data_IF_882637771999
#
_entry.id   IF_882637771999
#
_cell.length_a   1.000
_cell.length_b   1.000
_cell.length_c   1.000
_cell.angle_alpha   90.00
_cell.angle_beta   90.00
_cell.angle_gamma   90.00
#
_symmetry.space_group_name_H-M   'P 1'
#
loop_
_entity.id
_entity.type
_entity.pdbx_description
1 polymer ?
#
# COMPACT_ATOMS: atom_id res chain seq x y z
N UNK A 1 6.40 12.26 3.10
CA UNK A 1 5.50 11.89 4.11
C UNK A 1 6.47 10.72 4.47
N UNK A 2 6.76 10.04 5.58
CA UNK A 2 7.23 8.63 5.83
C UNK A 2 6.41 7.87 5.70
N UNK A 3 6.22 6.23 5.70
CA UNK A 3 5.25 5.62 5.47
C UNK A 3 4.53 5.21 7.06
N UNK A 4 5.49 5.41 7.89
CA UNK A 4 5.35 5.35 9.40
C UNK A 4 4.27 6.42 9.93
N UNK A 5 4.27 7.27 9.16
CA UNK A 5 3.67 9.01 9.70
C UNK A 5 1.77 8.89 9.35
N UNK A 6 1.76 7.27 8.82
CA UNK A 6 0.07 7.04 8.51
C UNK A 6 -0.28 6.18 9.91
N UNK A 7 0.71 5.99 10.73
CA UNK A 7 -0.05 5.73 11.61
C UNK A 7 -0.67 6.45 12.95
N UNK A 8 -1.52 5.91 12.63
CA UNK A 8 -2.50 6.87 14.42
C UNK A 8 -2.01 6.67 15.72
N UNK A 9 -1.26 5.47 15.79
CA UNK A 9 -0.70 5.54 16.84
C UNK A 9 0.84 4.63 16.80
N UNK A 10 2.24 5.45 17.16
CA UNK A 10 3.34 5.74 17.06
C UNK A 10 3.81 4.25 17.84
N UNK A 11 3.23 4.05 18.50
CA UNK A 11 3.49 2.54 19.69
C UNK A 11 3.47 1.06 18.92
N UNK A 12 2.73 0.58 18.07
CA UNK A 12 2.14 -0.21 17.28
C UNK A 12 2.59 -0.29 16.22
N UNK A 13 2.68 -1.46 15.53
CA UNK A 13 2.96 -1.52 14.07
C UNK A 13 1.41 -1.22 13.36
N UNK A 14 1.65 -0.92 11.82
CA UNK A 14 0.27 -0.80 10.93
C UNK A 14 -0.95 -1.69 10.89
N UNK A 15 -1.93 -1.03 11.18
CA UNK A 15 -3.25 -2.01 10.70
C UNK A 15 -2.83 -2.02 9.99
N UNK A 16 -3.87 -3.03 8.92
CA UNK A 16 -4.00 -3.46 7.78
C UNK A 16 -4.35 -1.90 6.54
N UNK A 17 -5.45 -1.08 7.47
CA UNK A 17 -5.97 -0.03 6.84
C UNK A 17 -4.90 1.13 6.58
N UNK A 18 -4.28 1.29 7.28
CA UNK A 18 -3.02 2.10 7.59
C UNK A 18 -1.99 1.71 6.66
N UNK A 19 -1.45 0.62 6.28
CA UNK A 19 -0.73 0.24 5.32
C UNK A 19 -1.42 0.13 4.15
N UNK A 20 -2.14 -0.18 3.69
CA UNK A 20 -2.69 0.13 2.42
C UNK A 20 -2.86 1.85 2.22
N UNK A 21 -2.94 2.14 2.98
CA UNK A 21 -2.72 3.88 2.47
C UNK A 21 -1.08 4.15 2.87
N UNK A 22 -0.69 3.78 3.35
CA UNK A 22 0.94 3.81 3.36
C UNK A 22 1.66 3.51 1.99
N UNK A 23 1.02 2.72 0.77
CA UNK A 23 1.14 2.23 -0.09
C UNK A 23 0.84 3.67 -1.45
N UNK A 24 -0.02 3.99 -1.05
CA UNK A 24 0.07 5.09 -1.71
C UNK A 24 0.58 6.69 -1.88
N UNK A 25 1.68 6.23 -2.35
CA UNK A 25 3.07 7.13 -2.17
C UNK A 25 3.52 7.82 -3.15
N UNK A 26 2.84 7.42 -4.38
CA UNK A 26 3.20 8.02 -5.97
C UNK A 26 4.55 7.35 -6.43
N UNK A 27 4.39 5.84 -5.61
CA UNK A 27 5.67 4.72 -6.50
C UNK A 27 5.60 4.39 -7.98
N UNK A 28 6.63 4.48 -8.54
CA UNK A 28 6.40 4.37 -9.78
C UNK A 28 6.90 2.73 -10.15
N UNK A 29 5.49 1.71 -10.41
CA UNK A 29 5.32 0.20 -10.56
C UNK A 29 4.95 0.14 -12.07
N UNK A 30 5.36 -0.94 -12.63
CA UNK A 30 5.10 -1.12 -14.31
C UNK A 30 4.79 -2.40 -14.25
N UNK A 31 3.86 -2.40 -15.10
CA UNK A 31 3.56 -3.98 -15.41
C UNK A 31 3.02 -4.07 -16.95
N UNK A 32 3.65 -4.86 -17.83
CA UNK A 32 3.66 -5.18 -18.77
C UNK A 32 3.47 -3.90 -20.02
N UNK A 33 4.65 -2.62 -19.86
CA UNK A 33 4.85 -1.71 -20.38
C UNK A 33 4.04 -0.77 -20.33
N UNK A 34 2.68 -0.84 -18.81
CA UNK A 34 2.42 0.34 -17.99
C UNK A 34 2.43 0.47 -16.97
N UNK A 35 2.55 1.66 -16.55
CA UNK A 35 2.64 2.41 -15.14
C UNK A 35 1.64 2.32 -14.66
N UNK A 36 1.61 1.70 -13.26
CA UNK A 36 0.36 1.13 -12.08
C UNK A 36 0.09 2.63 -11.34
N UNK A 37 -1.11 3.81 -11.55
CA UNK A 37 -1.39 4.37 -10.67
C UNK A 37 -1.27 4.25 -9.07
N UNK A 38 -2.42 3.52 -8.89
CA UNK A 38 -2.36 2.34 -7.53
C UNK A 38 -2.32 1.38 -7.37
N UNK A 39 -1.27 1.22 -6.85
CA UNK A 39 -1.17 -0.76 -6.72
C UNK A 39 -2.15 -1.72 -5.43
N UNK A 40 -2.75 -0.42 -4.59
CA UNK A 40 -3.94 -0.88 -3.89
C UNK A 40 -5.26 -1.34 -4.64
N UNK A 41 -5.56 -0.81 -6.00
CA UNK A 41 -6.36 -0.96 -6.56
C UNK A 41 -6.16 -1.89 -7.83
N UNK A 42 -4.91 -1.61 -8.22
CA UNK A 42 -4.49 -2.70 -9.30
C UNK A 42 -5.14 -3.84 -10.12
N UNK A 43 -5.96 -4.43 -10.91
CA UNK A 43 -6.31 -5.72 -10.84
C UNK A 43 -4.79 -6.36 -10.67
N UNK A 44 -3.86 -6.64 -10.60
CA UNK A 44 -2.72 -7.21 -10.57
C UNK A 44 -2.12 -7.73 -9.49
N UNK A 45 -2.28 -6.20 -8.26
CA UNK A 45 -1.70 -6.32 -6.97
C UNK A 45 -2.92 -6.09 -6.13
N UNK A 46 -4.20 -5.76 -6.46
CA UNK A 46 -4.78 -5.39 -5.13
C UNK A 46 -5.30 -6.38 -4.70
N UNK A 47 -5.11 -8.08 -4.74
CA UNK A 47 -5.36 -9.17 -4.10
C UNK A 47 -3.88 -9.33 -3.16
N UNK A 48 -3.21 -9.36 -3.71
CA UNK A 48 -1.63 -9.02 -2.72
C UNK A 48 -1.68 -8.58 -1.56
N UNK A 49 -1.90 -7.32 -2.03
CA UNK A 49 -1.91 -5.79 -0.91
C UNK A 49 -2.66 -6.41 0.49
N UNK A 50 -4.12 -6.67 0.10
CA UNK A 50 -5.27 -6.88 0.60
C UNK A 50 -4.97 -8.46 1.51
N UNK A 51 -4.07 -9.45 1.03
CA UNK A 51 -2.87 -10.27 1.87
C UNK A 51 -2.67 -10.25 2.82
N UNK A 52 -1.54 -9.51 2.22
CA UNK A 52 -0.65 -8.38 3.26
C UNK A 52 -1.16 -7.93 4.58
N UNK A 53 -2.02 -6.92 4.47
CA UNK A 53 -2.92 -5.90 5.25
C UNK A 53 -3.80 -6.90 6.63
N UNK A 54 -3.79 -8.33 6.47
CA UNK A 54 -4.58 -9.19 6.77
C UNK A 54 -3.85 -9.56 8.06
N UNK A 55 -2.36 -9.94 7.95
CA UNK A 55 -1.25 -10.38 8.58
C UNK A 55 -1.19 -9.46 10.37
#
# INVERSE_FOLDING_TARGET
>A
MRAEDYRADKRRPFTGAEYLESLRDGREVYINGERIADVTTHPAMRNSARSLARL
#
